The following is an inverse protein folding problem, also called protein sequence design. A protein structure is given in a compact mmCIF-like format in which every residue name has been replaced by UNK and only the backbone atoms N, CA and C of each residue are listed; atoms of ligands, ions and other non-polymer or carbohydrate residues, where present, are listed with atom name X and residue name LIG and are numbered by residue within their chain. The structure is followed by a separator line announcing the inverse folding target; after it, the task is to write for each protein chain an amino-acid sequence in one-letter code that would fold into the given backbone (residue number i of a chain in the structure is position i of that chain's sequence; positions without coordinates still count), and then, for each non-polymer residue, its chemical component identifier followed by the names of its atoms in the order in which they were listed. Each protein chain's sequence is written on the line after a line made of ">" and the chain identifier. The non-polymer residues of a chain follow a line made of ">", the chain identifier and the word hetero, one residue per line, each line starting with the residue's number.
data_IF_504582813343
#
_entry.id   IF_504582813343
#
_cell.length_a   1.000
_cell.length_b   1.000
_cell.length_c   1.000
_cell.angle_alpha   90.00
_cell.angle_beta   90.00
_cell.angle_gamma   90.00
#
_symmetry.space_group_name_H-M   'P 1'
#
loop_
_entity.id
_entity.type
_entity.pdbx_description
1 polymer ?
#
# COMPACT_ATOMS: atom_id res chain seq x y z
N UNK A 1 7.38 3.83 -20.80
CA UNK A 1 7.15 2.28 -20.75
C UNK A 1 5.92 1.48 -20.17
N UNK A 2 5.07 0.78 -20.85
CA UNK A 2 3.78 0.83 -20.44
C UNK A 2 3.79 -0.17 -19.25
N UNK A 3 3.32 0.18 -18.26
CA UNK A 3 3.02 -1.35 -17.16
C UNK A 3 2.51 -2.55 -17.49
N UNK A 4 3.35 -3.66 -17.03
CA UNK A 4 2.96 -4.85 -17.71
C UNK A 4 2.09 -5.11 -16.53
N UNK A 5 0.86 -5.32 -16.65
CA UNK A 5 -0.13 -5.50 -16.03
C UNK A 5 -0.30 -6.90 -15.45
N UNK A 6 -0.37 -8.03 -16.71
CA UNK A 6 0.17 -9.23 -16.72
C UNK A 6 1.42 -10.08 -15.76
N UNK A 7 2.35 -9.07 -15.99
CA UNK A 7 3.52 -9.91 -14.97
C UNK A 7 2.92 -9.22 -13.36
N UNK A 8 2.53 -8.02 -13.18
CA UNK A 8 1.93 -6.99 -11.64
C UNK A 8 1.17 -8.10 -10.89
N UNK A 9 0.22 -8.73 -11.74
CA UNK A 9 -0.88 -9.84 -11.65
C UNK A 9 -0.79 -11.21 -10.86
N UNK A 10 0.34 -11.62 -12.08
CA UNK A 10 0.81 -13.39 -11.37
C UNK A 10 2.23 -13.34 -10.35
N UNK A 11 2.70 -11.92 -10.87
CA UNK A 11 3.51 -12.27 -9.43
C UNK A 11 2.94 -11.91 -8.30
N UNK A 12 2.02 -10.67 -7.80
CA UNK A 12 0.74 -10.93 -6.58
C UNK A 12 0.51 -12.34 -6.36
N UNK A 13 -0.33 -13.03 -7.57
CA UNK A 13 -0.81 -14.38 -7.44
C UNK A 13 0.24 -15.31 -6.74
N UNK A 14 1.49 -15.66 -7.53
CA UNK A 14 2.45 -16.49 -6.56
C UNK A 14 2.80 -16.05 -5.49
N UNK A 15 2.94 -14.58 -5.08
CA UNK A 15 3.29 -14.44 -3.22
C UNK A 15 1.87 -14.54 -2.52
N UNK A 16 0.79 -14.66 -2.94
CA UNK A 16 -0.12 -14.99 -2.21
C UNK A 16 0.25 -16.59 -1.91
N UNK A 17 0.50 -17.62 -2.77
CA UNK A 17 0.59 -18.87 -2.99
C UNK A 17 1.50 -19.88 -2.31
N UNK A 18 3.46 -18.86 -2.44
CA UNK A 18 4.05 -19.31 -2.20
C UNK A 18 5.02 -18.59 -0.49
N UNK A 19 5.31 -19.50 -0.25
CA UNK A 19 6.23 -19.20 0.65
C UNK A 19 5.73 -18.72 1.88
N UNK A 20 4.30 -19.40 2.15
CA UNK A 20 3.83 -19.18 3.76
C UNK A 20 2.96 -18.13 3.42
N UNK A 21 2.63 -17.21 2.43
CA UNK A 21 1.76 -16.64 1.57
C UNK A 21 2.00 -15.07 2.06
N UNK A 22 0.56 -14.85 1.80
CA UNK A 22 0.39 -13.13 2.43
C UNK A 22 0.70 -12.86 3.83
N UNK A 23 0.72 -13.47 4.55
CA UNK A 23 1.24 -13.67 6.02
C UNK A 23 2.66 -13.59 6.59
N UNK A 24 3.41 -14.50 5.92
CA UNK A 24 4.75 -14.55 5.60
C UNK A 24 5.58 -13.05 5.02
N UNK A 25 5.05 -13.18 3.86
CA UNK A 25 5.10 -11.54 2.82
C UNK A 25 5.49 -10.44 3.75
N UNK A 26 3.94 -10.13 4.67
CA UNK A 26 3.44 -9.03 5.03
C UNK A 26 4.43 -8.84 6.83
N UNK A 27 4.62 -9.91 7.35
CA UNK A 27 5.72 -10.09 8.80
C UNK A 27 6.83 -9.80 7.99
N UNK A 28 7.88 -10.34 6.98
CA UNK A 28 8.84 -10.19 6.10
C UNK A 28 9.20 -8.83 5.88
N UNK A 29 7.93 -7.83 5.22
CA UNK A 29 8.14 -6.79 4.78
C UNK A 29 7.84 -5.52 6.53
N UNK A 30 7.24 -6.00 7.34
CA UNK A 30 7.56 -5.20 8.79
C UNK A 30 8.55 -4.85 9.16
N UNK A 31 9.51 -6.50 9.22
CA UNK A 31 10.70 -6.63 9.99
C UNK A 31 12.21 -5.97 9.09
N UNK A 32 11.28 -6.34 7.83
CA UNK A 32 12.37 -5.51 7.03
C UNK A 32 12.54 -4.06 7.07
N UNK A 33 11.40 -3.41 7.36
CA UNK A 33 10.92 -1.90 7.24
C UNK A 33 11.48 -1.33 8.46
N UNK A 34 10.92 -2.07 9.52
CA UNK A 34 11.92 -1.45 10.87
C UNK A 34 13.09 -1.61 11.11
N UNK A 35 13.77 -2.66 10.61
CA UNK A 35 15.05 -3.12 10.97
C UNK A 35 15.89 -1.79 10.09
N UNK A 36 15.67 -1.31 8.64
CA UNK A 36 16.72 -0.87 7.40
C UNK A 36 15.52 0.79 8.01
N UNK A 37 14.41 1.13 8.57
CA UNK A 37 13.76 2.02 8.22
C UNK A 37 13.26 2.41 9.65
N UNK A 38 14.29 2.53 11.14
CA UNK A 38 13.55 2.98 12.19
C UNK A 38 12.94 3.76 12.85
N UNK A 39 13.31 4.95 11.53
CA UNK A 39 12.41 6.49 11.31
C UNK A 39 11.37 6.36 11.32
N UNK A 40 10.41 5.24 10.70
CA UNK A 40 8.75 5.08 10.20
C UNK A 40 8.14 4.28 11.25
N UNK A 41 8.72 3.79 12.55
CA UNK A 41 7.94 2.91 13.02
C UNK A 41 7.28 3.69 14.41
N UNK A 42 7.19 5.24 14.46
CA UNK A 42 6.43 5.91 15.32
C UNK A 42 5.39 6.11 14.45
N UNK A 43 4.99 5.49 13.35
CA UNK A 43 3.90 6.36 12.44
C UNK A 43 3.15 4.58 12.36
N UNK A 44 3.25 3.76 13.75
CA UNK A 44 2.29 2.34 13.39
C UNK A 44 2.05 2.18 14.99
N UNK A 45 0.76 2.20 15.34
CA UNK A 45 0.02 2.27 16.32
C UNK A 45 -0.44 0.61 16.55
N UNK A 46 -0.79 -0.17 15.22
CA UNK A 46 -1.04 -1.41 15.07
C UNK A 46 0.29 -2.14 15.01
N UNK A 47 -0.04 -3.28 15.93
CA UNK A 47 1.43 -4.52 15.77
C UNK A 47 1.09 -4.82 14.42
N UNK A 48 2.59 -5.18 13.86
CA UNK A 48 2.95 -6.25 12.52
C UNK A 48 2.15 -7.13 11.85
N UNK A 49 1.35 -7.72 13.34
CA UNK A 49 0.91 -9.41 13.58
C UNK A 49 -1.07 -9.22 12.70
N UNK A 50 -1.13 -7.60 12.68
CA UNK A 50 -2.69 -7.04 12.22
C UNK A 50 -2.25 -6.34 11.16
N UNK A 51 -1.63 -5.26 11.79
CA UNK A 51 -1.11 -4.44 10.18
C UNK A 51 -0.76 -4.78 9.06
N UNK A 52 -0.49 -6.08 9.24
CA UNK A 52 0.40 -6.70 7.43
C UNK A 52 -0.89 -7.31 6.89
N UNK A 53 -2.12 -7.45 7.72
CA UNK A 53 -3.23 -7.86 6.91
C UNK A 53 -3.91 -6.79 6.28
N UNK A 54 -3.96 -5.47 6.88
CA UNK A 54 -4.41 -4.14 5.82
C UNK A 54 -3.38 -3.61 4.97
N UNK A 55 -1.91 -4.17 4.96
CA UNK A 55 -1.04 -3.83 3.74
C UNK A 55 -1.33 -4.73 2.69
N UNK A 56 -1.30 -6.29 2.76
CA UNK A 56 -1.61 -6.98 2.17
C UNK A 56 -3.20 -6.57 0.98
N UNK A 57 -4.02 -6.76 1.62
CA UNK A 57 -5.59 -6.37 1.49
C UNK A 57 -5.42 -4.91 0.29
N UNK A 58 -5.07 -3.94 0.86
CA UNK A 58 -4.43 -2.75 -0.09
C UNK A 58 -3.80 -2.73 -1.24
N UNK A 59 -2.49 -3.53 -1.14
CA UNK A 59 -1.73 -4.11 -2.32
C UNK A 59 -2.56 -4.96 -3.35
N UNK A 60 -3.09 -6.22 -2.92
CA UNK A 60 -4.16 -6.81 -3.80
C UNK A 60 -5.49 -6.24 -4.31
N UNK A 61 -5.61 -5.24 -3.61
CA UNK A 61 -7.53 -4.23 -3.79
C UNK A 61 -6.55 -3.30 -5.65
N UNK A 62 -4.88 -2.74 -4.91
CA UNK A 62 -4.59 -2.26 -6.26
C UNK A 62 -4.00 -3.08 -7.41
N UNK A 63 -3.91 -4.44 -6.83
CA UNK A 63 -3.60 -4.86 -8.12
C UNK A 63 -4.69 -5.78 -8.87
N UNK A 64 -5.84 -5.92 -8.25
CA UNK A 64 -6.93 -5.77 -9.05
C UNK A 64 -7.64 -5.04 -9.37
N UNK A 65 -7.26 -3.99 -9.35
CA UNK A 65 -7.59 -2.37 -9.68
C UNK A 65 -6.83 -1.95 -10.98
N UNK A 66 -5.54 -2.49 -11.17
CA UNK A 66 -4.68 -1.64 -12.26
C UNK A 66 -4.89 -1.85 -13.79
N UNK A 67 -6.05 -2.40 -13.70
CA UNK A 67 -6.62 -1.93 -15.47
C UNK A 67 -7.70 -1.00 -15.30
N UNK A 68 -8.33 -0.75 -14.03
CA UNK A 68 -9.50 -0.05 -14.30
C UNK A 68 -9.45 1.33 -13.51
N UNK A 69 -8.80 2.57 -14.11
CA UNK A 69 -8.18 3.22 -13.80
C UNK A 69 -9.71 4.24 -12.61
N UNK A 70 -10.44 4.05 -13.20
CA UNK A 70 -11.89 4.85 -12.65
C UNK A 70 -12.09 4.12 -11.35
N UNK A 71 -11.66 3.03 -10.97
CA UNK A 71 -11.58 3.10 -9.59
C UNK A 71 -10.57 2.85 -8.86
N UNK A 72 -9.39 2.74 -9.50
CA UNK A 72 -7.89 2.58 -9.06
C UNK A 72 -7.51 3.98 -8.31
N UNK A 73 -7.79 5.13 -9.11
CA UNK A 73 -7.84 6.71 -8.84
C UNK A 73 -8.17 6.89 -7.97
N UNK A 74 -9.50 7.15 -7.17
CA UNK A 74 -10.17 7.54 -6.47
C UNK A 74 -9.61 6.77 -5.02
N UNK A 75 -9.50 5.74 -5.62
CA UNK A 75 -8.98 4.21 -4.30
C UNK A 75 -8.22 5.01 -3.76
N UNK A 76 -6.71 5.36 -4.26
CA UNK A 76 -5.38 6.08 -4.01
C UNK A 76 -5.61 7.54 -3.79
N UNK A 77 -6.23 8.15 -4.44
CA UNK A 77 -6.66 9.47 -3.58
C UNK A 77 -7.32 9.42 -2.06
N UNK A 78 -8.15 8.29 -2.19
CA UNK A 78 -8.70 8.41 -0.80
C UNK A 78 -7.83 8.04 0.01
N UNK A 79 -7.05 6.80 -0.39
CA UNK A 79 -5.85 6.25 0.42
C UNK A 79 -4.85 7.54 0.92
N UNK A 80 -4.35 8.34 0.04
CA UNK A 80 -3.69 9.41 0.25
C UNK A 80 -4.04 10.83 1.78
N UNK A 81 -5.49 10.85 1.73
CA UNK A 81 -6.37 11.66 2.37
C UNK A 81 -5.91 11.09 3.99
N UNK A 82 -6.01 9.57 4.01
CA UNK A 82 -5.73 8.89 5.53
C UNK A 82 -4.36 8.88 5.74
N UNK A 83 -3.22 9.08 5.24
CA UNK A 83 -2.18 8.92 4.87
C UNK A 83 -1.50 10.34 5.59
N UNK A 84 -1.86 11.40 4.98
CA UNK A 84 -1.62 12.70 5.57
C UNK A 84 -2.34 12.60 7.62
N UNK A 85 -3.51 11.95 7.69
CA UNK A 85 -3.93 12.10 9.20
C UNK A 85 -2.73 11.38 9.76
N UNK A 86 -1.74 10.20 9.10
CA UNK A 86 -0.99 8.82 9.61
C UNK A 86 0.17 10.00 9.75
N UNK A 87 0.66 11.56 9.17
CA UNK A 87 1.39 12.02 9.36
C UNK A 87 2.76 11.58 8.36
N UNK A 88 2.86 10.85 7.41
CA UNK A 88 3.11 10.24 5.88
C UNK A 88 3.85 11.50 5.35
N UNK A 89 5.53 11.62 5.43
CA UNK A 89 5.92 12.52 4.39
C UNK A 89 6.41 11.44 3.11
N UNK A 90 7.15 12.40 2.11
CA UNK A 90 7.26 12.07 0.81
C UNK A 90 8.54 10.70 0.86
N UNK A 91 9.61 11.09 1.88
CA UNK A 91 10.39 10.22 2.17
C UNK A 91 9.99 9.17 2.60
N UNK A 92 8.75 8.70 3.42
CA UNK A 92 8.18 7.25 3.52
C UNK A 92 7.34 6.94 2.40
N UNK A 93 7.58 6.89 1.39
CA UNK A 93 6.63 6.44 0.14
C UNK A 93 8.23 5.88 -0.36
N UNK A 94 8.84 6.20 -0.84
CA UNK A 94 10.24 5.84 -1.02
C UNK A 94 10.89 4.70 -0.27
N UNK A 95 11.03 4.77 0.98
CA UNK A 95 10.93 3.63 2.09
C UNK A 95 9.80 2.33 1.81
N UNK A 96 8.87 2.78 1.81
CA UNK A 96 7.83 1.50 1.80
C UNK A 96 7.74 1.14 0.12
N UNK A 97 8.42 1.64 -0.90
CA UNK A 97 8.44 1.41 -1.99
C UNK A 97 9.69 0.61 -2.16
N UNK A 98 10.62 0.43 -1.47
CA UNK A 98 12.21 -0.33 -2.00
C UNK A 98 11.43 -1.30 -0.99
N UNK A 99 11.17 -0.96 0.10
CA UNK A 99 11.07 -2.41 1.31
C UNK A 99 10.12 -3.56 0.33
N UNK A 100 8.64 -2.96 -0.29
CA UNK A 100 8.06 -4.14 -0.89
C UNK A 100 8.57 -4.58 -1.99
N UNK A 101 9.39 -3.84 -2.66
CA UNK A 101 10.25 -5.11 -3.73
C UNK A 101 11.20 -5.83 -3.39
N UNK A 102 12.22 -5.14 -2.82
CA UNK A 102 13.38 -6.46 -1.50
C UNK A 102 12.41 -7.45 -0.91
N UNK A 103 11.26 -7.37 -0.48
CA UNK A 103 10.45 -8.38 0.62
C UNK A 103 10.04 -9.27 -0.77
N UNK A 104 9.14 -9.07 -1.36
CA UNK A 104 8.91 -9.69 -3.24
C UNK A 104 9.93 -10.25 -3.45
N UNK A 105 10.94 -9.88 -3.70
CA UNK A 105 12.09 -10.81 -4.24
C UNK A 105 12.94 -11.82 -3.55
N UNK A 106 12.94 -11.31 -1.85
CA UNK A 106 13.01 -12.57 -1.51
C UNK A 106 12.04 -13.80 -0.99
N UNK A 107 11.00 -13.13 -1.11
CA UNK A 107 10.10 -14.31 -0.74
C UNK A 107 9.42 -14.84 -1.92
N UNK A 108 9.92 -14.66 -3.20
CA UNK A 108 9.41 -15.09 -4.58
C UNK A 108 11.24 -15.63 -4.69
N UNK A 109 12.25 -15.45 -5.00
CA UNK A 109 13.72 -16.37 -5.11
C UNK A 109 13.57 -17.66 -4.36
N UNK A 110 12.51 -17.97 -3.22
CA UNK A 110 12.86 -19.33 -2.36
C UNK A 110 11.99 -20.39 -3.67
N UNK A 111 11.31 -20.37 -4.52
CA UNK A 111 10.48 -21.43 -5.42
C UNK A 111 10.87 -21.22 -6.57
N UNK A 112 11.32 -19.80 -7.21
CA UNK A 112 11.90 -19.69 -8.60
C UNK A 112 12.54 -18.72 -8.27
N UNK A 113 12.58 -17.95 -10.42
CA UNK A 113 13.33 -17.38 -10.39
C UNK A 113 12.65 -15.98 -10.28
N UNK A 114 13.18 -14.58 -9.48
CA UNK A 114 12.68 -13.19 -9.34
C UNK A 114 13.61 -12.00 -10.39
N UNK A 115 12.83 -12.14 -11.34
CA UNK A 115 13.66 -11.50 -12.63
C UNK A 115 12.90 -10.21 -12.47
N UNK A 116 14.09 -9.76 -13.68
CA UNK A 116 14.31 -7.95 -13.53
C UNK A 116 12.85 -7.27 -14.22
N UNK A 117 12.53 -7.96 -14.95
CA UNK A 117 10.85 -7.91 -16.13
C UNK A 117 10.19 -7.70 -14.65
N UNK A 118 10.12 -8.43 -13.64
CA UNK A 118 9.29 -8.41 -12.47
C UNK A 118 9.44 -7.10 -11.44
N UNK A 119 10.89 -7.19 -11.32
CA UNK A 119 11.30 -5.85 -10.17
C UNK A 119 11.18 -4.75 -10.87
N UNK A 120 11.28 -4.31 -12.12
CA UNK A 120 10.66 -3.69 -12.79
C UNK A 120 9.34 -2.92 -13.20
N UNK A 121 8.87 -4.29 -13.10
CA UNK A 121 7.07 -3.86 -13.54
C UNK A 121 6.57 -3.46 -11.74
N UNK A 122 7.03 -4.15 -10.78
CA UNK A 122 6.32 -3.72 -9.58
C UNK A 122 7.36 -2.10 -9.33
N UNK A 123 8.33 -1.67 -9.25
CA UNK A 123 8.94 -0.99 -9.22
C UNK A 123 8.22 0.27 -9.86
N UNK A 124 8.11 0.41 -11.07
CA UNK A 124 6.95 0.95 -12.25
C UNK A 124 5.69 1.39 -11.58
N UNK A 125 5.03 -0.02 -11.23
CA UNK A 125 3.69 0.09 -10.25
C UNK A 125 3.67 0.98 -8.81
N UNK A 126 4.82 0.89 -8.16
CA UNK A 126 4.64 1.01 -6.76
C UNK A 126 5.06 2.78 -7.46
N UNK A 127 5.76 2.83 -8.02
CA UNK A 127 6.36 4.78 -8.37
C UNK A 127 4.55 5.43 -9.07
N UNK A 128 3.82 4.70 -9.33
CA UNK A 128 2.77 5.31 -9.77
C UNK A 128 1.69 5.19 -8.90
N UNK A 129 1.63 4.75 -7.88
CA UNK A 129 0.59 4.56 -6.87
C UNK A 129 0.89 6.39 -5.86
N UNK A 130 2.69 6.08 -5.72
CA UNK A 130 3.47 7.05 -4.85
C UNK A 130 3.18 8.51 -5.40
N UNK A 131 3.14 8.52 -6.95
CA UNK A 131 3.12 9.90 -7.15
C UNK A 131 1.85 10.42 -7.63
N UNK A 132 0.91 9.37 -7.46
CA UNK A 132 -0.52 9.58 -7.66
C UNK A 132 -1.40 10.43 -6.01
N UNK A 133 -0.51 9.04 -5.13
CA UNK A 133 -0.99 9.87 -3.59
C UNK A 133 -0.39 10.95 -2.99
N UNK A 134 0.90 11.14 -3.66
CA UNK A 134 1.85 12.26 -3.15
C UNK A 134 1.17 13.57 -3.76
N UNK A 135 0.72 13.40 -4.84
CA UNK A 135 -0.29 14.39 -5.99
C UNK A 135 -1.60 15.08 -4.61
N UNK A 136 -2.50 13.59 -4.37
CA UNK A 136 -3.69 14.04 -3.56
C UNK A 136 -3.60 14.31 -2.23
N UNK A 137 -2.39 14.24 -2.08
CA UNK A 137 -1.84 14.53 -0.02
C UNK A 137 -1.26 16.21 -0.29
N UNK A 138 -0.67 16.60 -1.15
CA UNK A 138 -0.38 17.95 -1.68
C UNK A 138 -1.51 18.67 -1.84
N UNK A 139 -2.74 18.36 -2.54
CA UNK A 139 -4.33 19.20 -2.94
C UNK A 139 -4.99 18.45 -2.64
N UNK A 140 -5.40 18.19 -0.94
CA UNK A 140 -6.39 17.48 -0.70
C UNK A 140 -7.97 17.84 -1.44
N UNK A 141 -8.22 19.02 -0.94
CA UNK A 141 -9.02 19.95 -1.76
C UNK A 141 -9.64 19.80 -3.11
N UNK A 142 -8.71 19.48 -4.56
CA UNK A 142 -8.74 19.30 -5.57
C UNK A 142 -9.22 18.10 -5.71
N UNK A 143 -9.22 16.68 -4.73
CA UNK A 143 -9.66 15.75 -5.19
C UNK A 143 -10.79 15.15 -4.50
N UNK A 144 -11.48 16.05 -3.50
CA UNK A 144 -12.14 15.83 -2.59
C UNK A 144 -13.79 15.42 -3.59
N UNK A 145 -14.17 16.21 -4.70
CA UNK A 145 -15.24 15.70 -5.69
C UNK A 145 -15.00 14.70 -6.08
N UNK A 146 -13.46 13.75 -6.79
CA UNK A 146 -13.70 12.84 -7.47
C UNK A 146 -13.62 11.52 -6.12
N UNK A 147 -13.00 11.44 -4.55
CA UNK A 147 -13.33 10.78 -3.87
C UNK A 147 -15.10 9.95 -3.21
N UNK A 148 -15.38 11.67 -2.80
CA UNK A 148 -17.14 11.64 -2.92
C UNK A 148 -17.53 10.84 -4.02
N UNK A 149 -17.54 11.11 -5.21
CA UNK A 149 -18.14 11.00 -6.50
C UNK A 149 -17.80 8.80 -6.35
N UNK A 150 -16.88 8.66 -6.17
CA UNK A 150 -16.22 7.37 -5.42
C UNK A 150 -16.82 6.74 -4.64
N UNK A 151 -17.67 7.18 -3.90
CA UNK A 151 -18.09 6.90 -2.47
C UNK A 151 -17.46 6.56 -1.06
N UNK A 152 -16.27 7.76 -1.48
CA UNK A 152 -15.46 7.89 -0.04
C UNK A 152 -15.88 9.04 0.85
N UNK A 153 -15.92 9.19 2.21
CA UNK A 153 -16.07 10.34 2.71
C UNK A 153 -14.56 11.07 2.96
N UNK A 154 -14.78 12.47 3.43
CA UNK A 154 -13.94 13.56 2.95
C UNK A 154 -12.67 13.18 4.51
N UNK A 155 -12.32 11.93 4.83
CA UNK A 155 -11.44 11.48 5.82
C UNK A 155 -10.91 10.52 4.69
N UNK A 156 -11.08 10.07 3.70
CA UNK A 156 -10.94 8.84 2.68
C UNK A 156 -11.49 7.73 3.50
N UNK A 157 -12.21 7.40 4.05
CA UNK A 157 -12.46 5.90 4.46
C UNK A 157 -14.72 5.86 3.47
N UNK A 158 -14.65 4.99 3.73
CA UNK A 158 -16.61 4.62 2.82
C UNK A 158 -17.18 4.68 4.21
N UNK A 159 -17.93 4.94 4.08
CA UNK A 159 -19.63 4.89 5.12
C UNK A 159 -19.61 3.43 5.67
N UNK A 160 -19.33 3.36 7.29
CA UNK A 160 -19.41 2.28 7.97
C UNK A 160 -17.83 1.65 8.08
N UNK A 161 -16.58 1.94 7.14
CA UNK A 161 -15.39 1.77 7.96
C UNK A 161 -14.76 1.84 9.00
N UNK A 162 -13.92 0.67 9.75
CA UNK A 162 -14.02 1.76 10.90
C UNK A 162 -12.68 2.15 11.01
N UNK A 163 -12.16 3.62 11.31
CA UNK A 163 -11.65 4.88 11.84
C UNK A 163 -10.36 4.33 12.63
N UNK A 164 -9.01 4.51 12.63
CA UNK A 164 -8.48 3.70 13.63
C UNK A 164 -8.39 5.31 15.04
N UNK A 165 -8.38 6.00 14.51
CA UNK A 165 -8.83 6.71 15.32
C UNK A 165 -9.93 8.08 16.15
N UNK A 166 -10.74 6.70 15.73
CA UNK A 166 -12.00 7.00 16.73
C UNK A 166 -12.12 5.91 17.86
N UNK A 167 -11.66 4.74 17.57
CA UNK A 167 -11.45 3.46 18.58
C UNK A 167 -10.35 4.26 19.59
N UNK A 168 -9.30 5.54 19.66
CA UNK A 168 -8.66 5.41 20.23
C UNK A 168 -8.76 6.53 20.99
N UNK A 169 -10.05 7.57 20.63
CA UNK A 169 -10.66 8.11 21.76
C UNK A 169 -11.28 7.51 22.50
N UNK A 170 -12.24 6.52 21.95
CA UNK A 170 -12.89 5.62 22.94
C UNK A 170 -12.72 4.99 24.13
N UNK A 171 -11.54 5.05 24.02
CA UNK A 171 -10.09 4.30 25.13
C UNK A 171 -10.00 5.49 26.12
N UNK A 172 -10.14 7.09 26.43
CA UNK A 172 -9.66 7.87 26.87
C UNK A 172 -10.37 7.90 28.22
N UNK A 173 -9.85 7.48 29.29
CA UNK A 173 -10.80 7.97 30.28
C UNK A 173 -11.88 9.13 30.83
#
# INVERSE_FOLDING_TARGET
>A
MTLNTSVLKDTWRRANDENGGTRSLGLAFYKRLFEKYPGVKPLFSTPPEDQHKKLVASIGSIVAAVENQDRLVPYLQAMAIRHLRYKTENDHYAAVAENLVAVLGEHLSAEGDWTDEMKETWQSALKIVCDVMIEAASSPEKYAGSIESAGYQKDGFRKGDPRPWELDEAVKP
#
